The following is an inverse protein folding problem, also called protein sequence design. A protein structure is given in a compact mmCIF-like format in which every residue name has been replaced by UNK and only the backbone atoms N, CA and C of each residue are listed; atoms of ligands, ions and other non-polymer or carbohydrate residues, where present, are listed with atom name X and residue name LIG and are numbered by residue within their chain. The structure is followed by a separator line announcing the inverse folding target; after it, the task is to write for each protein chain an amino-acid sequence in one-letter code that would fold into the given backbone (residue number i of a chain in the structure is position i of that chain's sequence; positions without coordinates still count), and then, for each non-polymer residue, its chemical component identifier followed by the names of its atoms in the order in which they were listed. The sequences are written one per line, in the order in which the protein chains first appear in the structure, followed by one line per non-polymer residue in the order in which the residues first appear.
data_IF_140276934622
#
_entry.id   IF_140276934622
#
_cell.length_a   1.000
_cell.length_b   1.000
_cell.length_c   1.000
_cell.angle_alpha   90.00
_cell.angle_beta   90.00
_cell.angle_gamma   90.00
#
_symmetry.space_group_name_H-M   'P 1'
#
loop_
_entity.id
_entity.type
_entity.pdbx_description
1 polymer ?
#
# COMPACT_ATOMS: atom_id res chain seq x y z
N UNK A 1 1.66 24.87 -10.38
CA UNK A 1 0.98 25.34 -9.63
C UNK A 1 -0.05 24.19 -8.82
N UNK A 2 -0.81 23.60 -9.43
CA UNK A 2 -2.00 22.75 -8.84
C UNK A 2 -1.00 21.85 -7.92
N UNK A 3 0.13 21.47 -8.57
CA UNK A 3 0.95 20.00 -8.31
C UNK A 3 1.97 20.73 -6.91
N UNK A 4 2.07 21.84 -6.70
CA UNK A 4 3.12 22.35 -6.20
C UNK A 4 2.29 22.50 -4.31
N UNK A 5 1.32 23.11 -4.86
CA UNK A 5 0.45 23.29 -3.32
C UNK A 5 0.04 22.04 -2.94
N UNK A 6 -0.06 21.28 -3.21
CA UNK A 6 -0.54 19.59 -3.17
C UNK A 6 0.83 19.25 -2.46
N UNK A 7 2.02 19.15 -2.81
CA UNK A 7 3.60 18.84 -2.21
C UNK A 7 3.85 19.73 -0.78
N UNK A 8 3.62 20.95 -1.21
CA UNK A 8 3.42 21.34 0.13
C UNK A 8 2.66 21.35 1.45
N UNK A 9 1.63 20.76 1.33
CA UNK A 9 0.66 20.47 2.25
C UNK A 9 0.89 19.48 3.30
N UNK A 10 1.13 20.27 4.65
CA UNK A 10 1.01 19.10 5.98
C UNK A 10 2.61 19.18 5.91
N UNK A 11 3.60 20.45 5.43
CA UNK A 11 5.31 20.14 5.74
C UNK A 11 5.70 22.22 5.49
N UNK A 12 4.63 22.91 5.22
CA UNK A 12 4.86 24.32 5.06
C UNK A 12 5.62 24.75 6.13
N UNK A 13 5.50 24.35 7.28
CA UNK A 13 7.01 24.80 8.34
C UNK A 13 8.38 24.38 7.66
N UNK A 14 8.75 23.49 7.00
CA UNK A 14 9.81 23.16 6.69
C UNK A 14 10.78 24.23 5.68
N UNK A 15 11.45 25.11 5.84
CA UNK A 15 12.38 25.84 5.57
C UNK A 15 12.51 25.65 3.82
N UNK A 16 13.00 24.18 3.56
CA UNK A 16 12.30 23.87 1.64
C UNK A 16 11.13 24.28 1.23
N UNK A 17 10.45 24.27 1.81
CA UNK A 17 8.91 24.20 1.42
C UNK A 17 8.56 25.57 1.28
N UNK A 18 8.96 26.51 2.43
CA UNK A 18 8.96 27.70 2.39
C UNK A 18 9.97 28.45 1.23
N UNK A 19 10.61 28.25 1.11
CA UNK A 19 11.30 28.74 -0.07
C UNK A 19 10.89 28.13 -1.33
N UNK A 20 10.32 27.01 -1.88
CA UNK A 20 9.97 26.63 -2.94
C UNK A 20 8.67 27.58 -3.27
N UNK A 21 7.75 27.41 -1.84
CA UNK A 21 6.72 28.64 -2.45
C UNK A 21 6.79 29.97 -2.82
N UNK A 22 7.97 30.20 -2.46
CA UNK A 22 8.21 32.02 -2.56
C UNK A 22 8.94 31.93 -4.28
N UNK A 23 9.49 30.63 -4.38
CA UNK A 23 10.46 30.87 -5.71
C UNK A 23 9.69 29.94 -6.54
N UNK A 24 7.94 29.55 -6.33
CA UNK A 24 7.05 28.40 -7.14
C UNK A 24 7.62 28.49 -8.67
N UNK A 25 7.17 30.07 -8.90
CA UNK A 25 7.06 30.38 -10.24
C UNK A 25 8.11 30.15 -11.22
N UNK A 26 9.06 30.29 -10.93
CA UNK A 26 10.51 30.31 -11.29
C UNK A 26 10.70 28.75 -11.77
N UNK A 27 10.68 28.21 -10.33
CA UNK A 27 11.24 26.82 -9.99
C UNK A 27 10.26 26.06 -10.77
N UNK A 28 9.02 26.28 -11.28
CA UNK A 28 7.59 25.14 -11.51
C UNK A 28 8.84 25.64 -13.53
N UNK A 29 8.67 27.01 -13.71
CA UNK A 29 9.41 27.06 -15.21
C UNK A 29 10.59 26.63 -14.92
N UNK A 30 11.04 26.67 -14.60
CA UNK A 30 12.35 25.97 -14.84
C UNK A 30 12.23 24.75 -15.11
N UNK A 31 11.43 24.10 -14.38
CA UNK A 31 10.89 21.84 -14.14
C UNK A 31 10.65 22.09 -15.85
N UNK A 32 9.71 22.78 -16.42
CA UNK A 32 9.13 22.99 -17.73
C UNK A 32 10.15 23.08 -18.81
N UNK A 33 10.96 24.18 -18.61
CA UNK A 33 11.85 24.10 -19.69
C UNK A 33 12.81 23.15 -19.60
N UNK A 34 13.26 22.05 -18.74
CA UNK A 34 14.21 21.41 -18.63
C UNK A 34 13.90 19.77 -19.05
N UNK A 35 12.62 20.02 -19.02
CA UNK A 35 11.58 18.77 -19.65
C UNK A 35 11.69 18.91 -20.78
N UNK A 36 11.24 20.07 -21.35
CA UNK A 36 10.91 20.27 -22.85
C UNK A 36 12.55 20.06 -23.77
N UNK A 37 13.28 20.21 -22.89
CA UNK A 37 14.95 20.69 -23.76
C UNK A 37 15.71 19.01 -23.34
N UNK A 38 14.96 17.86 -22.79
CA UNK A 38 15.30 16.53 -22.18
C UNK A 38 16.45 17.18 -21.62
N UNK A 39 16.49 17.91 -20.69
CA UNK A 39 17.82 18.53 -19.71
C UNK A 39 17.68 18.40 -17.96
N UNK A 40 16.26 17.86 -18.42
CA UNK A 40 16.04 17.82 -16.55
C UNK A 40 16.25 16.35 -16.06
N UNK A 41 17.10 16.54 -14.88
CA UNK A 41 17.87 15.58 -14.39
C UNK A 41 17.25 15.23 -12.71
N UNK A 42 16.78 14.19 -12.13
CA UNK A 42 16.39 14.08 -11.14
C UNK A 42 17.37 14.47 -10.33
N UNK A 43 16.80 15.56 -8.97
CA UNK A 43 18.10 15.52 -8.19
C UNK A 43 18.15 14.29 -6.74
N UNK A 44 19.18 14.73 -6.10
CA UNK A 44 19.85 13.78 -4.65
C UNK A 44 18.06 13.75 -4.26
N UNK A 45 18.19 12.26 -3.51
CA UNK A 45 17.30 12.61 -2.59
C UNK A 45 17.77 12.13 -1.18
N UNK A 46 17.36 13.09 -0.13
CA UNK A 46 17.67 12.61 1.46
C UNK A 46 16.95 11.56 2.42
N UNK A 47 18.18 10.30 2.10
CA UNK A 47 17.95 9.24 2.88
C UNK A 47 17.77 9.44 4.79
N UNK A 48 17.20 8.99 5.00
CA UNK A 48 16.97 8.62 6.56
C UNK A 48 16.44 7.00 7.13
N UNK A 49 16.91 6.58 7.97
CA UNK A 49 16.17 5.44 8.81
C UNK A 49 15.09 5.96 9.69
N UNK A 50 13.79 4.87 9.02
CA UNK A 50 13.03 5.16 10.34
C UNK A 50 12.36 3.41 10.95
N UNK A 51 12.30 3.37 12.23
CA UNK A 51 12.18 1.81 12.91
C UNK A 51 10.22 2.02 12.99
N UNK A 52 9.90 1.82 11.97
CA UNK A 52 8.63 1.35 11.95
C UNK A 52 8.16 0.28 12.52
N UNK A 53 7.31 0.11 13.42
CA UNK A 53 7.33 -1.20 14.35
C UNK A 53 8.14 -2.74 14.65
N UNK A 54 9.51 -2.01 14.92
CA UNK A 54 10.62 -3.32 15.32
C UNK A 54 11.26 -3.17 13.53
N UNK A 55 10.44 -3.00 12.31
CA UNK A 55 11.15 -2.67 11.30
C UNK A 55 12.12 -1.80 11.12
N UNK A 56 13.47 -1.72 10.65
CA UNK A 56 14.11 -0.93 10.01
C UNK A 56 14.10 -0.74 8.66
N UNK A 57 13.69 0.95 8.34
CA UNK A 57 13.07 1.09 7.21
C UNK A 57 14.17 2.48 6.20
N UNK A 58 14.80 2.42 5.49
CA UNK A 58 15.67 3.49 4.58
C UNK A 58 14.16 4.06 3.85
N UNK A 59 14.21 4.99 4.30
CA UNK A 59 13.95 6.21 3.41
C UNK A 59 14.31 7.20 2.81
N UNK A 60 13.99 7.09 1.35
CA UNK A 60 14.82 7.93 0.31
C UNK A 60 14.04 9.03 -0.18
N UNK A 61 13.88 10.21 0.40
CA UNK A 61 12.65 11.68 0.52
C UNK A 61 13.28 12.13 -0.81
N UNK A 62 13.03 12.32 -1.96
CA UNK A 62 12.48 13.70 -3.01
C UNK A 62 12.48 14.77 -2.66
N UNK A 63 13.31 15.76 -3.14
CA UNK A 63 13.60 17.03 -3.21
C UNK A 63 12.27 17.67 -3.72
N UNK A 64 11.45 18.68 -2.67
CA UNK A 64 10.17 19.12 -3.14
C UNK A 64 10.29 19.43 -4.60
N UNK A 65 11.10 19.72 -5.63
CA UNK A 65 10.84 20.23 -7.00
C UNK A 65 10.43 18.69 -7.60
N UNK A 66 11.57 17.86 -7.51
CA UNK A 66 11.14 16.45 -7.84
C UNK A 66 9.75 15.60 -7.54
N UNK A 67 9.20 15.99 -6.37
CA UNK A 67 8.30 15.68 -5.42
C UNK A 67 6.77 16.36 -6.13
N UNK A 68 7.18 16.90 -7.20
CA UNK A 68 6.04 17.92 -7.98
C UNK A 68 6.18 17.16 -9.23
N UNK A 69 7.37 16.85 -9.70
CA UNK A 69 7.37 16.18 -11.16
C UNK A 69 6.67 14.29 -10.69
N UNK A 70 7.18 13.99 -9.62
CA UNK A 70 6.75 12.57 -9.52
C UNK A 70 5.45 12.49 -9.63
N UNK A 71 4.62 13.76 -8.81
CA UNK A 71 3.20 14.01 -8.67
C UNK A 71 1.92 14.18 -9.54
N UNK A 72 3.00 14.42 -11.20
CA UNK A 72 2.81 14.77 -12.57
C UNK A 72 2.93 13.42 -12.80
N UNK A 73 3.85 13.45 -12.61
CA UNK A 73 3.92 11.67 -12.96
C UNK A 73 2.73 10.56 -13.00
N UNK A 74 2.80 10.36 -11.34
CA UNK A 74 2.22 9.60 -10.85
C UNK A 74 -0.06 9.51 -11.55
N UNK A 75 0.02 11.06 -11.61
CA UNK A 75 -1.18 11.01 -11.58
C UNK A 75 -1.91 11.24 -12.89
N UNK A 76 -0.68 11.58 -13.44
CA UNK A 76 -1.14 12.28 -15.41
C UNK A 76 -0.93 11.39 -15.79
N UNK A 77 0.37 9.99 -15.63
CA UNK A 77 0.57 9.15 -16.79
C UNK A 77 0.33 7.65 -16.08
N UNK A 78 0.88 7.74 -14.42
CA UNK A 78 1.17 6.21 -14.23
C UNK A 78 -0.52 5.50 -13.81
N UNK A 79 -1.27 6.70 -12.68
CA UNK A 79 -2.59 6.10 -12.45
C UNK A 79 -3.74 5.76 -13.95
N UNK A 80 -4.03 6.52 -14.78
CA UNK A 80 -4.49 6.50 -15.66
C UNK A 80 -4.03 5.41 -16.83
N UNK A 81 -3.18 4.96 -16.78
CA UNK A 81 -1.99 4.04 -17.82
C UNK A 81 -3.05 2.82 -16.90
N UNK A 82 -2.14 2.54 -15.71
CA UNK A 82 -2.37 1.22 -14.84
C UNK A 82 -3.53 1.05 -14.56
N UNK A 83 -4.56 2.14 -13.73
CA UNK A 83 -5.87 1.40 -13.70
C UNK A 83 -6.92 0.64 -14.20
N UNK A 84 -7.45 0.85 -15.04
CA UNK A 84 -7.97 0.36 -16.30
C UNK A 84 -7.79 -1.41 -16.22
N UNK A 85 -6.22 -1.69 -16.00
CA UNK A 85 -5.85 -2.85 -16.35
C UNK A 85 -5.77 -3.47 -14.33
N UNK A 86 -6.38 -3.35 -13.48
CA UNK A 86 -6.04 -3.68 -12.20
C UNK A 86 -7.63 -4.21 -11.69
N UNK A 87 -7.57 -5.72 -11.57
CA UNK A 87 -8.68 -6.01 -10.82
C UNK A 87 -9.42 -5.11 -9.42
N UNK A 88 -10.58 -5.20 -9.76
CA UNK A 88 -11.48 -4.18 -8.91
C UNK A 88 -11.16 -4.09 -7.77
N UNK A 89 -11.11 -5.00 -6.70
CA UNK A 89 -10.77 -5.28 -5.27
C UNK A 89 -9.63 -5.46 -5.21
N UNK A 90 -8.84 -4.64 -5.95
CA UNK A 90 -7.74 -3.64 -5.35
C UNK A 90 -7.50 -2.95 -5.03
N UNK A 91 -7.32 -2.52 -3.28
CA UNK A 91 -8.09 -1.33 -2.56
C UNK A 91 -6.25 -0.18 -2.07
N UNK A 92 -5.08 -0.30 -2.76
CA UNK A 92 -4.51 0.40 -2.47
C UNK A 92 -3.69 1.30 -3.28
N UNK A 93 -3.31 2.20 -2.95
CA UNK A 93 -2.75 3.28 -3.82
C UNK A 93 -4.13 3.71 -5.23
N UNK A 94 -5.11 3.63 -4.84
CA UNK A 94 -6.10 4.13 -5.95
C UNK A 94 -7.20 4.79 -5.14
N UNK A 95 -7.44 5.84 -6.53
CA UNK A 95 -8.33 6.94 -5.91
C UNK A 95 -9.77 6.30 -5.40
N UNK A 96 -10.28 6.97 -4.63
CA UNK A 96 -11.37 6.97 -4.01
C UNK A 96 -11.20 5.54 -3.52
N UNK A 97 -10.24 4.91 -3.48
CA UNK A 97 -10.20 3.25 -2.53
C UNK A 97 -9.47 3.51 -1.62
N UNK A 98 -8.80 2.52 -0.65
CA UNK A 98 -8.56 2.57 0.37
C UNK A 98 -8.14 1.47 1.11
N UNK A 99 -7.99 1.33 2.80
CA UNK A 99 -8.05 0.06 3.01
C UNK A 99 -9.12 0.10 3.73
N UNK A 100 -10.16 1.43 3.98
CA UNK A 100 -12.09 0.85 4.24
C UNK A 100 -12.27 0.26 3.63
N UNK A 101 -12.22 0.41 2.06
CA UNK A 101 -12.52 0.18 0.89
C UNK A 101 -12.17 -1.77 0.75
N UNK A 102 -11.20 -1.83 1.25
CA UNK A 102 -10.72 -3.25 0.95
C UNK A 102 -11.65 -4.33 2.07
N UNK A 103 -11.47 -3.73 3.53
CA UNK A 103 -12.02 -4.06 4.47
C UNK A 103 -13.55 -4.21 4.28
N UNK A 104 -14.04 -3.32 3.69
CA UNK A 104 -15.55 -3.70 2.87
C UNK A 104 -15.90 -4.47 2.30
N UNK A 105 -14.96 -4.76 1.27
CA UNK A 105 -14.65 -5.86 0.15
C UNK A 105 -14.93 -7.14 0.20
N UNK A 106 -13.73 -6.95 1.70
CA UNK A 106 -13.75 -8.30 2.52
C UNK A 106 -14.90 -8.70 3.07
N UNK A 107 -15.52 -8.15 4.21
CA UNK A 107 -16.71 -8.43 4.59
C UNK A 107 -17.74 -8.87 3.50
N UNK A 108 -18.28 -8.16 2.57
CA UNK A 108 -19.02 -8.69 1.45
C UNK A 108 -18.38 -9.94 0.91
N UNK A 109 -17.29 -9.84 0.27
CA UNK A 109 -17.19 -11.55 0.03
C UNK A 109 -16.98 -12.81 0.84
N UNK A 110 -17.01 -12.13 2.28
CA UNK A 110 -16.90 -13.46 3.44
C UNK A 110 -18.51 -14.01 4.15
N UNK A 111 -19.19 -12.67 3.73
CA UNK A 111 -20.78 -12.79 3.82
C UNK A 111 -21.37 -13.58 2.38
N UNK A 112 -21.04 -13.27 1.46
CA UNK A 112 -21.52 -13.90 0.69
C UNK A 112 -21.12 -15.72 0.57
N UNK A 113 -19.82 -15.88 1.04
CA UNK A 113 -19.28 -17.47 1.12
C UNK A 113 -19.61 -17.45 2.22
N UNK A 114 -20.40 -17.17 3.30
CA UNK A 114 -20.95 -17.98 4.31
C UNK A 114 -22.34 -18.22 3.62
N UNK A 115 -23.63 -16.92 2.99
CA UNK A 115 -24.89 -17.99 2.65
C UNK A 115 -24.71 -18.99 1.84
N UNK A 116 -23.82 -19.44 1.05
CA UNK A 116 -23.36 -20.30 -0.01
C UNK A 116 -23.13 -22.01 0.75
N UNK A 117 -22.35 -21.67 1.61
CA UNK A 117 -21.53 -22.62 1.93
C UNK A 117 -21.02 -22.72 3.64
N UNK A 118 -21.79 -22.01 4.23
CA UNK A 118 -21.35 -21.25 5.79
C UNK A 118 -20.43 -21.46 6.61
N UNK A 119 -19.85 -22.08 7.03
CA UNK A 119 -18.48 -22.05 7.59
C UNK A 119 -17.85 -22.68 6.80
N UNK A 120 -17.85 -23.57 5.84
CA UNK A 120 -17.21 -24.79 4.94
C UNK A 120 -15.88 -24.08 4.44
N UNK A 121 -14.97 -24.51 4.15
CA UNK A 121 -13.66 -23.46 3.43
C UNK A 121 -12.64 -23.31 3.90
N UNK A 122 -11.95 -22.23 2.99
CA UNK A 122 -10.45 -22.14 3.51
C UNK A 122 -10.00 -20.66 3.11
N UNK A 123 -9.59 -20.07 3.75
CA UNK A 123 -9.10 -18.70 3.18
C UNK A 123 -7.39 -18.62 3.22
N UNK A 124 -6.85 -17.93 2.14
CA UNK A 124 -5.31 -18.18 1.81
C UNK A 124 -5.53 -17.06 1.84
N UNK A 125 -4.27 -16.69 2.72
CA UNK A 125 -4.03 -15.10 2.68
C UNK A 125 -2.03 -15.48 2.37
N UNK A 126 -1.80 -14.46 1.52
CA UNK A 126 -0.63 -14.22 0.67
C UNK A 126 0.00 -12.52 1.58
N UNK A 127 1.40 -12.47 1.90
CA UNK A 127 2.21 -11.81 2.19
C UNK A 127 3.42 -11.79 1.25
N UNK A 128 3.57 -10.59 0.61
CA UNK A 128 5.10 -10.54 0.12
C UNK A 128 6.40 -10.18 1.12
N UNK A 129 7.27 -11.12 0.91
CA UNK A 129 8.72 -10.51 1.65
C UNK A 129 9.36 -9.74 1.17
N UNK A 130 9.46 -8.83 2.15
CA UNK A 130 10.54 -7.68 1.90
C UNK A 130 10.08 -7.07 0.11
N UNK A 131 8.97 -6.26 0.13
CA UNK A 131 8.14 -6.38 -0.83
C UNK A 131 9.09 -5.32 -1.91
N UNK A 132 9.11 -3.90 -1.53
CA UNK A 132 9.55 -2.83 -2.16
C UNK A 132 11.46 -2.90 -2.13
N UNK A 133 11.97 -3.67 -1.44
CA UNK A 133 13.01 -4.29 -1.67
C UNK A 133 13.54 -5.54 -2.42
N UNK A 134 13.00 -6.13 -2.78
CA UNK A 134 13.26 -6.96 -3.65
C UNK A 134 12.03 -6.84 -4.96
N UNK A 135 12.13 -6.34 -5.40
CA UNK A 135 11.23 -5.86 -6.89
C UNK A 135 12.36 -5.14 -7.82
N UNK A 136 12.29 -6.61 -8.79
CA UNK A 136 13.27 -6.28 -9.83
C UNK A 136 13.05 -5.72 -10.72
N UNK A 137 14.24 -4.63 -11.01
CA UNK A 137 13.90 -3.49 -12.05
C UNK A 137 13.75 -3.95 -13.47
N UNK A 138 14.12 -5.04 -13.84
CA UNK A 138 14.11 -6.01 -15.28
C UNK A 138 12.59 -6.14 -15.41
N UNK A 139 11.90 -6.82 -14.39
CA UNK A 139 10.22 -7.16 -13.90
C UNK A 139 9.53 -5.60 -14.27
N UNK A 140 10.35 -4.34 -14.14
CA UNK A 140 9.47 -3.50 -13.44
C UNK A 140 9.56 -2.56 -15.00
N UNK A 141 10.92 -2.88 -15.93
CA UNK A 141 11.06 -2.31 -17.05
C UNK A 141 10.33 -3.00 -18.28
N UNK A 142 9.70 -4.32 -18.10
CA UNK A 142 9.34 -4.85 -18.88
C UNK A 142 7.55 -4.31 -18.96
N UNK A 143 7.37 -4.10 -17.71
CA UNK A 143 6.02 -3.71 -17.14
C UNK A 143 5.82 -2.12 -18.25
N UNK A 144 6.80 -1.41 -17.95
CA UNK A 144 6.84 -0.34 -18.09
C UNK A 144 6.60 -0.16 -20.11
N UNK A 145 7.56 -1.14 -20.70
CA UNK A 145 7.53 -1.27 -21.86
C UNK A 145 5.98 -1.82 -22.69
N UNK A 146 5.31 -2.60 -21.86
CA UNK A 146 3.65 -3.44 -22.01
C UNK A 146 3.02 -1.75 -22.27
N UNK A 147 2.85 -0.85 -21.24
CA UNK A 147 1.94 -0.07 -20.96
C UNK A 147 2.09 1.86 -21.58
N UNK A 148 3.67 1.68 -21.82
CA UNK A 148 4.05 2.89 -22.14
C UNK A 148 4.90 2.96 -23.20
N UNK A 149 4.46 3.51 -24.32
CA UNK A 149 5.46 3.56 -25.52
C UNK A 149 6.27 4.74 -25.82
N UNK A 150 6.33 5.70 -25.23
CA UNK A 150 7.33 6.91 -25.17
C UNK A 150 8.73 6.36 -24.20
N UNK A 151 9.86 6.10 -24.60
CA UNK A 151 11.26 5.75 -24.28
C UNK A 151 11.45 6.82 -22.90
N UNK A 152 11.35 7.72 -23.10
CA UNK A 152 11.77 9.36 -22.61
C UNK A 152 11.03 9.11 -21.09
N UNK A 153 9.94 8.67 -20.71
CA UNK A 153 8.33 8.81 -20.24
C UNK A 153 9.24 7.84 -19.60
N UNK A 154 9.51 6.68 -19.51
CA UNK A 154 9.97 4.95 -18.83
C UNK A 154 11.05 5.38 -18.38
N UNK A 155 11.90 6.09 -19.27
CA UNK A 155 13.00 6.73 -18.35
C UNK A 155 12.96 7.43 -16.92
N UNK A 156 12.47 8.40 -17.37
CA UNK A 156 11.95 9.67 -16.50
C UNK A 156 11.63 8.81 -15.27
N UNK A 157 10.50 7.50 -15.51
CA UNK A 157 9.94 6.90 -14.45
C UNK A 157 11.25 6.35 -13.52
N UNK A 158 12.07 5.73 -14.64
CA UNK A 158 13.20 4.70 -13.52
C UNK A 158 14.27 4.99 -13.04
N UNK A 159 14.62 6.32 -13.67
CA UNK A 159 15.54 7.42 -12.69
C UNK A 159 14.90 7.52 -11.80
N UNK A 160 14.04 8.07 -11.05
CA UNK A 160 13.18 8.06 -9.78
C UNK A 160 12.99 6.42 -9.15
N UNK A 161 12.63 5.81 -9.39
CA UNK A 161 12.20 4.60 -9.52
C UNK A 161 13.28 3.41 -8.45
N UNK A 162 14.35 2.92 -9.79
CA UNK A 162 15.42 2.56 -9.12
C UNK A 162 16.80 3.28 -8.17
N UNK A 163 16.33 3.25 -7.35
CA UNK A 163 17.14 4.01 -6.24
C UNK A 163 17.64 2.54 -5.07
N UNK A 164 19.05 1.97 -5.39
CA UNK A 164 19.11 0.93 -4.58
C UNK A 164 18.77 -0.56 -5.82
N UNK A 165 18.69 -1.51 -4.88
CA UNK A 165 18.38 -2.75 -5.47
C UNK A 165 17.06 -2.96 -5.34
N UNK A 166 15.81 -2.71 -5.25
CA UNK A 166 14.08 -2.94 -5.36
C UNK A 166 13.55 -1.28 -5.40
N UNK A 167 12.39 -0.98 -5.31
CA UNK A 167 11.94 0.56 -5.06
C UNK A 167 12.22 0.93 -4.47
N UNK A 168 12.46 2.30 -4.27
CA UNK A 168 12.59 3.28 -3.57
C UNK A 168 11.71 3.79 -2.40
N UNK A 169 12.08 3.65 -1.23
CA UNK A 169 10.46 3.86 -0.30
C UNK A 169 10.59 5.26 0.17
N UNK A 170 9.52 5.95 0.26
CA UNK A 170 9.55 7.47 -0.07
C UNK A 170 8.94 8.56 -1.38
N UNK A 171 9.21 7.64 -2.50
CA UNK A 171 8.68 8.12 -3.72
C UNK A 171 7.62 7.81 -4.07
N UNK A 172 6.45 8.32 -4.42
CA UNK A 172 4.77 8.40 -4.74
C UNK A 172 4.79 7.48 -5.89
N UNK A 173 6.25 7.39 -6.65
CA UNK A 173 5.89 6.30 -8.35
C UNK A 173 5.51 5.38 -7.05
N UNK A 174 6.56 4.64 -6.45
CA UNK A 174 7.22 3.59 -6.04
C UNK A 174 5.66 3.08 -5.53
N UNK A 175 5.23 4.01 -5.03
CA UNK A 175 3.49 3.59 -4.31
C UNK A 175 2.86 2.72 -5.06
N UNK A 176 2.50 3.32 -6.82
CA UNK A 176 1.86 2.84 -8.06
C UNK A 176 2.29 2.03 -8.81
N UNK A 177 3.64 1.67 -8.71
CA UNK A 177 4.28 0.45 -9.32
C UNK A 177 3.95 -0.46 -8.35
N UNK A 178 4.35 -0.64 -7.14
CA UNK A 178 3.95 -1.63 -6.43
C UNK A 178 2.21 -1.99 -6.23
N UNK A 179 1.33 -1.62 -6.83
CA UNK A 179 -0.24 -1.87 -7.41
C UNK A 179 0.36 -2.76 -8.56
N UNK A 180 0.81 -2.49 -9.58
CA UNK A 180 0.87 -2.77 -11.16
C UNK A 180 1.63 -4.03 -11.40
N UNK A 181 2.91 -4.10 -9.85
CA UNK A 181 3.64 -5.26 -10.36
C UNK A 181 3.44 -6.81 -10.01
N UNK A 182 2.60 -6.49 -8.70
CA UNK A 182 1.73 -7.87 -8.95
C UNK A 182 0.28 -8.05 -10.02
N UNK A 183 0.11 -7.34 -10.74
CA UNK A 183 -1.42 -7.33 -11.43
C UNK A 183 -1.56 -8.71 -12.17
N UNK A 184 -0.91 -9.21 -12.45
CA UNK A 184 -0.48 -10.60 -13.21
C UNK A 184 -1.16 -11.76 -12.32
N UNK A 185 -0.84 -11.82 -11.23
CA UNK A 185 -0.99 -13.00 -10.04
C UNK A 185 -2.28 -12.48 -9.53
N UNK A 186 -2.60 -11.50 -9.50
CA UNK A 186 -3.90 -11.06 -9.12
C UNK A 186 -5.11 -11.58 -10.33
N UNK A 187 -4.63 -11.50 -11.45
CA UNK A 187 -5.58 -12.13 -12.91
C UNK A 187 -5.63 -13.09 -12.82
N UNK A 188 -4.41 -13.78 -12.79
CA UNK A 188 -4.36 -15.42 -12.51
C UNK A 188 -5.39 -16.06 -11.53
N UNK A 189 -5.42 -15.74 -10.15
CA UNK A 189 -6.27 -15.78 -9.17
C UNK A 189 -7.75 -15.58 -9.19
N UNK A 190 -7.71 -14.34 -9.68
CA UNK A 190 -9.33 -13.59 -10.19
C UNK A 190 -10.08 -14.81 -11.41
N UNK A 191 -9.16 -15.01 -12.31
CA UNK A 191 -9.87 -15.95 -13.31
C UNK A 191 -10.13 -17.57 -12.59
N UNK A 192 -9.97 -18.12 -11.12
CA UNK A 192 -10.11 -18.87 -10.41
C UNK A 192 -11.15 -19.07 -9.37
N UNK A 193 -11.23 -17.58 -8.73
CA UNK A 193 -11.56 -17.46 -7.40
C UNK A 193 -11.45 -15.93 -6.95
N UNK A 194 -12.37 -15.53 -5.99
CA UNK A 194 -12.32 -13.96 -5.45
C UNK A 194 -11.16 -14.13 -4.94
N UNK A 195 -10.30 -12.69 -5.40
CA UNK A 195 -9.39 -12.11 -4.41
C UNK A 195 -9.40 -10.82 -4.16
N UNK A 196 -9.03 -10.10 -3.19
CA UNK A 196 -8.46 -9.13 -3.10
C UNK A 196 -7.47 -8.96 -2.37
N UNK A 197 -6.84 -7.42 -2.85
CA UNK A 197 -5.66 -7.14 -2.63
C UNK A 197 -5.22 -5.62 -1.88
N UNK A 198 -4.60 -5.32 -0.57
CA UNK A 198 -3.97 -4.10 -0.46
C UNK A 198 -2.57 -4.38 -0.07
N UNK A 199 -1.86 -3.54 -1.09
CA UNK A 199 -0.75 -3.51 -1.22
C UNK A 199 0.46 -4.87 -1.34
N UNK A 200 1.37 -5.54 0.11
CA UNK A 200 1.85 -6.57 -0.67
C UNK A 200 0.68 -7.86 0.54
N UNK A 201 -0.62 -7.51 0.95
CA UNK A 201 -1.11 -8.07 1.85
C UNK A 201 -2.42 -8.69 0.62
N UNK A 202 -2.28 -10.25 0.54
CA UNK A 202 -3.84 -10.58 -0.23
C UNK A 202 -4.18 -11.84 0.03
N UNK A 203 -5.55 -11.98 -0.03
CA UNK A 203 -6.65 -12.79 0.16
C UNK A 203 -7.65 -13.46 -0.67
N UNK A 204 -7.86 -14.58 -0.44
CA UNK A 204 -8.81 -15.51 -1.42
C UNK A 204 -9.49 -16.61 -0.42
N UNK A 205 -10.57 -16.98 -1.17
CA UNK A 205 -11.65 -18.10 -0.49
C UNK A 205 -11.38 -19.53 -1.47
N UNK A 206 -11.54 -20.53 -0.89
CA UNK A 206 -10.99 -21.77 -1.44
C UNK A 206 -12.26 -23.29 -0.97
N UNK A 207 -12.78 -23.86 -1.42
CA UNK A 207 -13.69 -24.74 -1.47
C UNK A 207 -12.89 -25.93 0.19
N UNK A 208 -12.01 -26.48 -0.84
CA UNK A 208 -11.08 -26.86 0.00
C UNK A 208 -9.84 -27.37 0.02
N UNK A 209 -8.84 -27.79 1.06
CA UNK A 209 -7.41 -27.56 1.27
C UNK A 209 -6.70 -27.59 0.23
N UNK A 210 -7.14 -29.19 -0.24
CA UNK A 210 -6.25 -29.26 -1.36
C UNK A 210 -5.99 -28.33 -3.10
N UNK A 211 -7.24 -28.18 -3.18
CA UNK A 211 -7.22 -26.91 -4.25
C UNK A 211 -6.48 -25.66 -3.94
N UNK A 212 -6.93 -25.57 -2.44
CA UNK A 212 -6.30 -24.01 -1.57
C UNK A 212 -4.37 -24.13 -2.09
N UNK A 213 -4.54 -25.48 -1.38
CA UNK A 213 -2.88 -25.98 -1.42
C UNK A 213 -1.82 -25.63 -3.08
N UNK A 214 -3.02 -26.50 -3.94
CA UNK A 214 -2.51 -26.55 -5.09
C UNK A 214 -2.40 -25.09 -5.78
N UNK A 215 -3.47 -24.02 -5.83
CA UNK A 215 -3.41 -22.76 -6.26
C UNK A 215 -2.17 -22.02 -5.60
N UNK A 216 -2.20 -21.96 -4.18
CA UNK A 216 -1.28 -21.22 -3.84
C UNK A 216 0.14 -21.85 -4.41
N UNK A 217 0.76 -22.94 -4.75
CA UNK A 217 1.91 -23.46 -4.63
C UNK A 217 1.68 -23.16 -6.54
N UNK A 218 1.20 -22.98 -7.45
CA UNK A 218 0.65 -22.37 -8.43
C UNK A 218 1.32 -20.75 -8.53
N UNK A 219 0.60 -20.21 -7.68
CA UNK A 219 0.56 -18.57 -7.12
C UNK A 219 1.86 -18.64 -6.86
N UNK A 220 2.66 -19.15 -6.47
CA UNK A 220 3.71 -19.18 -6.03
C UNK A 220 4.96 -19.32 -6.79
N UNK A 221 4.15 -20.38 -7.80
CA UNK A 221 5.31 -20.49 -8.99
C UNK A 221 5.28 -19.20 -9.85
N UNK A 222 4.36 -18.68 -10.08
CA UNK A 222 4.12 -17.68 -10.72
C UNK A 222 4.97 -16.10 -10.27
N UNK A 223 4.48 -16.53 -8.87
CA UNK A 223 5.17 -14.96 -8.31
C UNK A 223 6.84 -15.38 -8.33
N UNK A 224 7.43 -16.76 -8.37
CA UNK A 224 8.94 -16.16 -8.60
C UNK A 224 8.89 -16.02 -10.13
N UNK A 225 8.57 -16.58 -11.14
CA UNK A 225 8.64 -15.96 -12.90
C UNK A 225 9.00 -14.30 -12.98
N UNK A 226 8.15 -13.46 -11.83
CA UNK A 226 7.88 -12.27 -11.88
C UNK A 226 8.72 -12.09 -10.60
N UNK A 227 9.63 -12.76 -9.71
CA UNK A 227 10.77 -12.27 -9.04
C UNK A 227 10.26 -12.02 -7.77
N UNK A 228 8.67 -11.55 -7.72
CA UNK A 228 8.01 -11.75 -6.82
C UNK A 228 8.27 -12.74 -5.26
N UNK A 229 8.62 -12.70 -3.93
CA UNK A 229 9.07 -13.66 -3.26
C UNK A 229 7.86 -13.65 -2.28
N UNK A 230 7.14 -14.63 -2.01
CA UNK A 230 6.28 -14.95 -0.92
C UNK A 230 6.79 -14.85 0.44
N UNK A 231 5.99 -14.40 1.26
CA UNK A 231 6.81 -14.74 3.30
C UNK A 231 6.19 -15.71 3.38
N UNK A 232 7.58 -17.07 3.59
CA UNK A 232 5.99 -18.39 4.22
C UNK A 232 5.39 -18.80 5.50
N UNK A 233 6.45 -17.77 6.24
CA UNK A 233 5.54 -17.53 7.61
C UNK A 233 4.31 -16.65 7.74
N UNK A 234 3.92 -16.34 6.72
CA UNK A 234 2.38 -15.60 6.67
C UNK A 234 1.23 -15.67 5.37
N UNK A 235 2.14 -16.42 4.58
CA UNK A 235 1.22 -17.10 3.21
C UNK A 235 0.46 -17.93 3.44
N UNK A 236 -0.65 -18.28 4.69
CA UNK A 236 -1.14 -19.61 5.12
C UNK A 236 -2.66 -19.58 4.59
N UNK A 237 -2.84 -21.25 4.63
CA UNK A 237 -4.23 -21.22 3.98
C UNK A 237 -4.80 -21.86 5.81
N UNK A 238 -6.01 -21.30 6.13
CA UNK A 238 -6.74 -21.27 7.48
C UNK A 238 -8.15 -21.55 7.14
N UNK A 239 -8.67 -22.58 7.60
CA UNK A 239 -10.03 -22.47 7.70
C UNK A 239 -10.72 -21.24 7.79
N UNK A 240 -11.81 -21.87 7.87
CA UNK A 240 -12.84 -19.99 7.27
C UNK A 240 -13.68 -20.15 8.94
N UNK A 241 -13.96 -21.18 9.21
CA UNK A 241 -14.26 -21.13 10.78
C UNK A 241 -13.54 -20.75 12.06
N UNK A 242 -12.06 -20.17 11.35
CA UNK A 242 -10.76 -19.84 12.35
C UNK A 242 -10.76 -18.61 11.92
N UNK A 243 -10.02 -17.87 13.58
CA UNK A 243 -10.39 -16.11 13.41
C UNK A 243 -8.99 -16.29 12.56
N UNK A 244 -8.74 -15.06 11.73
CA UNK A 244 -7.41 -14.97 10.76
C UNK A 244 -7.28 -12.93 10.93
N UNK A 245 -5.94 -13.35 10.35
CA UNK A 245 -5.78 -11.55 10.18
C UNK A 245 -5.44 -11.26 9.06
N UNK A 246 -6.36 -9.79 8.56
CA UNK A 246 -5.73 -9.38 7.25
C UNK A 246 -5.40 -7.93 7.47
N UNK A 247 -4.70 -7.29 6.76
CA UNK A 247 -3.74 -5.62 6.98
C UNK A 247 -3.57 -5.39 8.47
N UNK A 248 -3.77 -6.27 9.81
CA UNK A 248 -3.65 -6.19 10.86
C UNK A 248 -4.51 -5.45 11.40
N UNK A 249 -6.02 -6.49 11.23
CA UNK A 249 -6.95 -6.33 11.44
C UNK A 249 -7.55 -7.91 11.46
N UNK A 250 -7.94 -8.32 13.04
CA UNK A 250 -8.88 -9.72 12.81
C UNK A 250 -10.15 -9.83 12.39
N UNK A 251 -10.36 -10.55 11.58
CA UNK A 251 -11.59 -11.08 11.35
C UNK A 251 -12.47 -12.56 11.68
N UNK A 252 -13.76 -12.91 12.04
CA UNK A 252 -13.72 -13.74 12.82
C UNK A 252 -15.29 -14.02 12.06
N UNK A 253 -15.73 -15.22 11.50
CA UNK A 253 -17.08 -15.18 11.16
C UNK A 253 -17.75 -16.21 11.94
N UNK A 254 -18.97 -15.55 12.94
CA UNK A 254 -19.91 -16.62 13.96
C UNK A 254 -20.53 -17.44 13.07
N UNK A 255 -21.40 -18.49 13.80
CA UNK A 255 -22.40 -19.58 13.54
C UNK A 255 -23.43 -19.00 13.03
N UNK A 256 -23.52 -17.70 13.38
CA UNK A 256 -24.90 -17.20 13.03
C UNK A 256 -24.59 -16.40 11.43
N UNK A 257 -23.67 -16.39 11.10
CA UNK A 257 -22.81 -15.47 10.47
C UNK A 257 -22.98 -13.81 10.20
N UNK A 258 -22.77 -13.44 11.48
CA UNK A 258 -21.97 -12.20 12.17
C UNK A 258 -20.39 -12.38 11.73
N UNK A 259 -19.85 -11.19 10.84
CA UNK A 259 -18.55 -11.03 11.11
C UNK A 259 -18.01 -9.95 12.02
N UNK A 260 -17.10 -10.80 12.90
CA UNK A 260 -16.88 -9.61 13.66
C UNK A 260 -15.24 -9.32 13.05
N UNK A 261 -15.44 -7.89 13.20
CA UNK A 261 -13.84 -6.98 12.50
C UNK A 261 -13.01 -6.04 13.96
N UNK A 262 -12.12 -5.98 14.26
CA UNK A 262 -11.19 -5.67 15.01
C UNK A 262 -10.02 -5.65 15.00
N UNK A 263 -9.35 -4.50 15.51
CA UNK A 263 -7.95 -4.73 15.40
C UNK A 263 -6.84 -5.58 15.94
N UNK A 264 -5.72 -5.68 15.62
CA UNK A 264 -5.09 -6.47 16.46
C UNK A 264 -4.77 -6.06 17.93
N UNK A 265 -4.51 -6.73 18.78
CA UNK A 265 -4.23 -6.66 20.34
C UNK A 265 -2.95 -5.83 20.05
N UNK A 266 -2.26 -6.57 19.91
CA UNK A 266 -0.90 -5.55 19.58
C UNK A 266 -0.93 -4.23 18.86
N UNK A 267 -1.71 -3.43 18.17
CA UNK A 267 -1.98 -2.38 17.55
C UNK A 267 -2.77 -1.70 19.02
N UNK A 268 -3.41 -1.93 19.14
CA UNK A 268 -4.26 -1.52 20.71
C UNK A 268 -3.47 -1.24 21.75
N UNK A 269 -2.70 -2.13 22.22
CA UNK A 269 -1.38 -1.93 23.07
C UNK A 269 -0.35 -1.09 23.30
N UNK A 270 0.38 -1.28 21.49
CA UNK A 270 1.23 -0.41 21.38
C UNK A 270 0.70 1.61 21.39
N UNK A 271 -0.63 1.77 20.79
CA UNK A 271 -1.19 2.96 20.70
C UNK A 271 -1.25 3.49 22.35
N UNK A 272 -1.80 2.60 23.17
CA UNK A 272 -2.05 3.07 24.90
C UNK A 272 -0.60 3.03 25.15
N UNK A 273 0.78 2.11 25.14
CA UNK A 273 1.75 2.46 25.63
C UNK A 273 2.23 4.13 24.64
N UNK A 274 2.18 4.06 23.89
CA UNK A 274 1.91 6.08 22.93
C UNK A 274 1.59 6.68 24.08
N UNK A 275 0.46 6.69 24.17
CA UNK A 275 -0.44 7.83 24.96
C UNK A 275 0.61 7.70 26.22
N UNK A 276 0.28 6.26 27.10
CA UNK A 276 0.59 6.72 28.00
C UNK A 276 2.56 7.32 28.29
N UNK A 277 3.36 7.25 27.12
CA UNK A 277 4.85 8.03 26.95
C UNK A 277 4.14 8.86 26.62
N UNK A 278 3.38 9.39 25.94
CA UNK A 278 3.13 10.88 25.70
C UNK A 278 2.78 11.92 27.04
N UNK A 279 2.00 11.63 27.65
CA UNK A 279 1.69 12.11 29.28
C UNK A 279 3.21 11.80 29.98
N UNK A 280 4.03 11.16 29.80
CA UNK A 280 4.54 11.05 30.72
C UNK A 280 5.97 11.87 30.07
N UNK A 281 6.31 12.26 28.99
CA UNK A 281 6.91 13.12 28.62
C UNK A 281 6.23 14.35 28.51
N UNK A 282 5.26 14.78 29.31
CA UNK A 282 4.48 15.94 29.38
C UNK A 282 4.48 16.82 27.77
N UNK A 283 3.94 15.90 26.79
CA UNK A 283 4.17 16.98 25.85
C UNK A 283 2.67 17.07 25.44
N UNK A 284 2.07 18.56 24.87
CA UNK A 284 1.34 19.21 24.78
C UNK A 284 0.00 18.41 24.60
N UNK A 285 -1.22 18.93 25.10
CA UNK A 285 -2.44 18.81 25.64
C UNK A 285 -3.33 18.49 23.89
N UNK A 286 -2.77 19.44 23.05
CA UNK A 286 -3.10 19.31 21.26
C UNK A 286 -2.67 17.94 20.66
N UNK A 287 -1.39 17.72 21.18
CA UNK A 287 -0.62 16.61 20.52
C UNK A 287 -0.78 15.28 21.15
N UNK A 288 -1.19 15.12 22.14
CA UNK A 288 -2.16 13.99 22.79
C UNK A 288 -3.33 13.72 22.19
N UNK A 289 -4.52 14.53 22.19
CA UNK A 289 -5.14 14.56 21.58
C UNK A 289 -5.45 14.46 20.26
N UNK A 290 -4.56 15.11 19.63
CA UNK A 290 -4.39 14.63 17.88
C UNK A 290 -4.40 13.58 17.70
N UNK A 291 -3.01 12.73 18.46
CA UNK A 291 -2.35 11.17 18.65
C UNK A 291 -4.00 10.27 18.93
N UNK A 292 -5.15 11.02 19.83
CA UNK A 292 -6.05 9.69 20.53
C UNK A 292 -6.97 10.19 19.35
N UNK A 293 -7.59 11.00 19.20
CA UNK A 293 -8.54 11.26 17.69
C UNK A 293 -8.20 10.54 16.48
N UNK A 294 -6.90 10.19 16.35
CA UNK A 294 -6.12 9.84 15.26
C UNK A 294 -6.70 8.08 15.35
N UNK A 295 -6.30 7.93 16.54
CA UNK A 295 -6.81 6.42 16.87
C UNK A 295 -8.44 5.84 17.10
N UNK A 296 -8.64 6.73 17.69
CA UNK A 296 -10.49 6.61 17.70
C UNK A 296 -11.63 6.54 16.20
N UNK A 297 -10.87 7.20 15.02
CA UNK A 297 -10.74 7.54 13.80
C UNK A 297 -10.11 5.83 13.37
N UNK A 298 -9.76 5.86 13.83
CA UNK A 298 -8.91 4.08 13.36
C UNK A 298 -9.75 2.92 13.78
N UNK A 299 -9.96 2.81 15.43
CA UNK A 299 -10.99 1.92 15.97
C UNK A 299 -12.17 1.68 15.23
N UNK A 300 -12.80 2.86 14.87
CA UNK A 300 -14.16 3.03 14.38
C UNK A 300 -14.58 2.35 13.01
N UNK A 301 -13.38 2.16 12.75
CA UNK A 301 -13.49 1.17 11.47
C UNK A 301 -13.80 -0.21 12.18
N UNK A 302 -13.85 -0.54 13.53
CA UNK A 302 -14.12 -1.81 14.18
C UNK A 302 -15.34 -1.90 13.89
N UNK A 303 -15.97 -2.97 14.05
CA UNK A 303 -17.86 -3.48 13.84
C UNK A 303 -18.26 -3.39 15.18
N UNK A 304 -17.65 -3.61 16.35
CA UNK A 304 -17.48 -4.22 17.81
C UNK A 304 -16.84 -2.96 18.56
N UNK A 305 -16.97 -1.33 18.15
CA UNK A 305 -16.44 -0.30 18.30
C UNK A 305 -16.36 0.21 19.72
N UNK A 306 -18.12 -0.64 20.16
CA UNK A 306 -18.62 0.09 21.44
C UNK A 306 -17.98 -0.59 22.44
N UNK A 307 -18.16 -1.81 22.52
CA UNK A 307 -17.14 -3.12 23.18
C UNK A 307 -15.93 -2.75 23.06
N UNK A 308 -14.90 -2.11 22.75
CA UNK A 308 -13.82 -2.18 22.88
C UNK A 308 -13.12 -0.65 23.80
N UNK A 309 -14.18 0.01 24.06
CA UNK A 309 -14.15 1.02 24.71
C UNK A 309 -14.29 1.08 26.22
N UNK A 310 -14.62 -0.46 27.07
CA UNK A 310 -14.65 -0.39 28.09
C UNK A 310 -13.73 -1.46 28.72
#
# INVERSE_FOLDING_TARGET
MYYGDKCCNGVGYKKSTQNFKLHEFTIISNICRDIKTSNYKVGDTYSFIINERGKVRKIDAPHIKDRVVHKILSNEIIEPLYTPHLIYDNGASLKNKGFKFSMDRLKKKLYSWYLKNGLNGYIVLIDFSKFFENCSHEVIHNIHLKYIENEEVIKAIEDYLFIGEGIALGVEIAQREAVIIPNVLDHFIQNKTNIIRYMDDSIFLMKNYKEAEKLLNEYRNLANIYKIKLNNKKSLIVPISKCFTYCKWKYNILDNGKIIIKPHKSTVKRQKNKLKKMIKLKLSIEEINQTKNSFISYLSLSNVFNEINH
#
